data_IF_448626211528
#
_entry.id   IF_448626211528
#
_cell.length_a   1.000
_cell.length_b   1.000
_cell.length_c   1.000
_cell.angle_alpha   90.00
_cell.angle_beta   90.00
_cell.angle_gamma   90.00
#
_symmetry.space_group_name_H-M   'P 1'
#
loop_
_entity.id
_entity.type
_entity.pdbx_description
1 polymer ?
#
# COMPACT_ATOMS: atom_id res chain seq x y z
N UNK A 1 -8.16 -3.03 6.32
CA UNK A 1 -8.17 -4.35 6.22
C UNK A 1 -6.80 -4.76 7.58
N UNK A 2 -6.87 -5.79 8.14
CA UNK A 2 -5.52 -6.37 9.08
C UNK A 2 -4.72 -7.29 8.49
N UNK A 3 -3.24 -7.25 8.78
CA UNK A 3 -2.57 -8.18 8.27
C UNK A 3 -1.69 -8.81 9.38
N UNK A 4 -1.04 -9.77 9.85
CA UNK A 4 0.14 -10.32 10.43
C UNK A 4 0.87 -9.94 10.35
N UNK A 5 1.70 -8.77 10.34
CA UNK A 5 3.15 -8.83 9.82
C UNK A 5 4.16 -8.57 11.39
N UNK A 6 5.31 -9.86 11.49
CA UNK A 6 5.95 -10.07 12.58
C UNK A 6 5.56 -10.34 13.75
N UNK A 7 4.51 -11.14 13.55
CA UNK A 7 3.67 -11.76 14.77
C UNK A 7 2.07 -10.69 15.37
N UNK A 8 2.41 -9.25 14.71
CA UNK A 8 1.80 -8.77 15.57
C UNK A 8 0.17 -8.11 14.56
N UNK A 9 -0.66 -7.50 14.77
CA UNK A 9 -1.27 -7.27 14.08
C UNK A 9 -1.57 -5.60 13.86
N UNK A 10 -1.46 -5.83 12.04
CA UNK A 10 -1.10 -4.36 11.71
C UNK A 10 -2.57 -4.01 10.89
N UNK A 11 -2.98 -2.39 11.45
CA UNK A 11 -4.10 -2.08 10.41
C UNK A 11 -3.73 -1.40 9.13
N UNK A 12 -4.29 -1.76 8.08
CA UNK A 12 -4.13 -0.55 7.01
C UNK A 12 -5.00 0.12 6.88
N UNK A 13 -4.87 1.38 6.32
CA UNK A 13 -5.61 2.26 6.23
C UNK A 13 -5.17 2.88 4.85
N UNK A 14 -6.18 3.05 3.96
CA UNK A 14 -6.28 3.38 2.47
C UNK A 14 -6.71 4.68 2.40
N UNK A 15 -6.31 5.73 3.57
CA UNK A 15 -6.81 7.09 3.01
C UNK A 15 -6.08 8.13 2.48
N UNK A 16 -6.59 9.27 2.95
CA UNK A 16 -5.43 10.65 2.00
C UNK A 16 -3.79 10.68 2.60
N UNK A 17 -3.94 10.56 3.69
CA UNK A 17 -2.75 10.13 4.70
C UNK A 17 -1.56 8.84 4.10
N UNK A 18 -2.52 7.57 3.35
CA UNK A 18 -1.66 6.29 2.78
C UNK A 18 -1.40 6.70 1.50
N UNK A 19 -2.21 8.08 0.91
CA UNK A 19 -1.41 8.18 -0.30
C UNK A 19 0.08 9.11 -0.49
N UNK A 20 -0.20 10.03 0.65
CA UNK A 20 1.35 10.80 0.84
C UNK A 20 2.07 10.19 1.39
N UNK A 21 1.96 8.86 2.46
CA UNK A 21 2.62 8.13 2.51
C UNK A 21 3.33 7.11 1.62
N UNK A 22 2.54 6.81 0.25
CA UNK A 22 3.06 5.76 -0.29
C UNK A 22 3.61 6.90 -1.76
N UNK A 23 4.17 8.54 -1.95
CA UNK A 23 4.08 9.27 -2.30
C UNK A 23 5.51 9.50 -1.88
N UNK A 24 5.92 9.37 -0.73
CA UNK A 24 7.07 9.61 0.03
C UNK A 24 7.95 7.94 -0.18
N UNK A 25 7.70 7.04 -0.14
CA UNK A 25 8.26 5.84 -0.28
C UNK A 25 8.56 5.89 -2.09
N UNK A 26 7.90 6.15 -2.88
CA UNK A 26 7.99 6.27 -4.15
C UNK A 26 8.84 7.50 -4.76
N UNK A 27 9.74 8.16 -3.49
CA UNK A 27 10.52 9.22 -4.02
C UNK A 27 9.67 10.56 -4.82
N UNK A 28 8.63 10.30 -4.44
CA UNK A 28 7.56 11.26 -5.47
C UNK A 28 7.34 12.59 -5.12
N UNK A 29 8.19 13.03 -3.96
CA UNK A 29 7.92 14.00 -2.73
C UNK A 29 8.91 14.88 -3.37
N UNK A 30 8.89 15.97 -4.27
CA UNK A 30 9.13 17.32 -4.46
C UNK A 30 8.37 18.35 -3.70
N UNK A 31 9.06 19.48 -3.14
CA UNK A 31 8.98 20.46 -2.29
C UNK A 31 7.85 20.22 -1.58
N UNK A 32 7.41 19.17 -0.77
CA UNK A 32 6.31 18.89 0.11
C UNK A 32 5.23 18.49 -0.41
N UNK A 33 4.82 18.65 -2.17
CA UNK A 33 3.84 18.43 -2.54
C UNK A 33 3.43 16.87 -3.24
N UNK A 34 2.99 16.42 -2.47
CA UNK A 34 2.38 14.66 -3.06
C UNK A 34 1.60 14.76 -3.72
N UNK A 35 1.42 14.70 -4.53
CA UNK A 35 0.04 14.82 -5.65
C UNK A 35 -0.85 13.64 -5.72
N UNK A 36 -0.45 12.24 -5.51
CA UNK A 36 -1.14 11.37 -5.53
C UNK A 36 -0.52 10.34 -6.52
N UNK A 37 0.58 10.55 -7.30
CA UNK A 37 1.25 10.19 -8.48
C UNK A 37 1.92 9.09 -8.03
N UNK A 38 1.65 8.47 -7.06
CA UNK A 38 2.39 7.01 -6.57
C UNK A 38 1.78 6.33 -7.00
N UNK A 39 0.73 6.53 -6.43
CA UNK A 39 -0.66 5.57 -6.62
C UNK A 39 -1.04 5.25 -8.13
N UNK A 40 -1.24 6.30 -8.88
CA UNK A 40 -1.04 5.80 -10.32
C UNK A 40 0.03 4.98 -11.14
N UNK A 41 0.74 4.50 -10.52
CA UNK A 41 2.07 3.75 -10.55
C UNK A 41 2.13 2.28 -10.17
N UNK A 42 1.41 2.66 -8.93
CA UNK A 42 1.65 1.47 -7.69
C UNK A 42 0.39 0.43 -8.32
N UNK A 43 -0.87 0.91 -8.48
CA UNK A 43 -2.19 0.21 -9.05
C UNK A 43 -1.64 -0.80 -10.04
N UNK A 44 -1.27 -0.36 -11.32
CA UNK A 44 -0.76 -1.65 -12.03
C UNK A 44 -0.06 -2.46 -11.45
N UNK A 45 1.45 -1.82 -10.81
CA UNK A 45 1.97 -2.97 -10.58
C UNK A 45 1.57 -3.89 -9.06
N UNK A 46 0.43 -3.14 -8.28
CA UNK A 46 0.12 -4.87 -7.86
C UNK A 46 -1.11 -5.72 -8.77
N UNK A 47 -1.78 -4.92 -9.91
CA UNK A 47 -2.24 -5.86 -10.56
C UNK A 47 -0.97 -6.89 -11.45
N UNK A 48 -0.10 -6.74 -11.50
CA UNK A 48 1.18 -7.74 -11.83
C UNK A 48 1.70 -8.32 -10.64
N UNK A 49 1.73 -8.05 -9.97
CA UNK A 49 1.91 -8.99 -9.00
C UNK A 49 3.37 -8.58 -8.13
N UNK A 50 3.28 -7.18 -8.29
CA UNK A 50 5.15 -7.18 -8.00
C UNK A 50 4.99 -6.56 -6.47
N UNK A 51 6.20 -7.46 -6.07
CA UNK A 51 6.27 -7.37 -4.68
C UNK A 51 6.69 -6.31 -3.65
N UNK A 52 7.56 -5.27 -4.75
CA UNK A 52 7.94 -4.13 -4.10
C UNK A 52 7.08 -3.17 -3.79
N UNK A 53 6.03 -2.97 -4.82
CA UNK A 53 4.69 -2.28 -4.60
C UNK A 53 4.00 -2.62 -3.69
N UNK A 54 3.63 -4.13 -3.28
CA UNK A 54 2.73 -4.75 -2.08
C UNK A 54 3.52 -4.13 -0.76
N UNK A 55 4.73 -4.53 -0.74
CA UNK A 55 5.61 -4.04 0.65
C UNK A 55 5.39 -2.92 0.66
N UNK A 56 5.95 -1.65 -0.02
CA UNK A 56 5.74 -0.20 -0.18
C UNK A 56 4.21 0.43 0.34
N UNK A 57 2.93 -0.43 -0.26
CA UNK A 57 1.58 -0.43 -0.09
C UNK A 57 1.17 -0.78 1.65
N UNK A 58 1.76 -1.86 1.82
CA UNK A 58 1.70 -2.44 3.10
C UNK A 58 2.00 -1.24 4.11
N UNK A 59 3.71 -0.64 3.97
CA UNK A 59 4.06 0.19 4.95
C UNK A 59 3.72 1.39 4.95
N UNK A 60 3.24 1.90 3.26
CA UNK A 60 2.78 3.22 3.59
C UNK A 60 0.79 2.92 4.41
N UNK A 61 0.06 1.66 4.00
CA UNK A 61 -1.20 1.83 5.13
C UNK A 61 -1.07 1.43 6.53
N UNK A 62 0.49 0.91 6.41
CA UNK A 62 0.30 0.80 8.22
C UNK A 62 0.74 2.65 9.25
N UNK A 63 0.39 3.62 8.64
CA UNK A 63 0.99 4.85 9.15
C UNK A 63 0.37 5.07 10.67
N UNK A 64 -0.49 4.15 10.51
CA UNK A 64 -1.28 4.43 12.29
C UNK A 64 -1.09 3.61 13.09
N UNK A 65 -0.12 2.36 13.15
CA UNK A 65 0.23 1.78 13.76
C UNK A 65 1.49 2.11 15.32
N UNK A 66 1.50 1.71 16.36
CA UNK A 66 2.53 1.78 17.17
C UNK A 66 2.82 0.58 17.87
N UNK A 67 3.69 -0.02 17.69
CA UNK A 67 5.03 0.10 16.38
C UNK A 67 4.22 0.60 15.12
N UNK A 68 4.86 1.05 14.03
CA UNK A 68 4.80 0.59 13.43
C UNK A 68 5.61 0.09 12.12
N UNK A 69 5.20 -1.03 11.46
CA UNK A 69 6.63 -2.12 10.95
C UNK A 69 7.05 -0.90 10.20
N UNK A 70 8.23 -1.83 10.26
CA UNK A 70 9.68 -0.99 9.24
C UNK A 70 9.43 -1.40 7.89
N UNK A 71 10.27 -1.03 7.04
CA UNK A 71 10.04 -1.68 5.48
C UNK A 71 10.21 -3.14 5.28
N UNK A 72 11.74 -3.05 6.39
CA UNK A 72 12.38 -4.47 6.27
C UNK A 72 11.09 -5.74 6.63
N UNK A 73 10.26 -5.21 8.04
CA UNK A 73 9.10 -5.95 8.40
C UNK A 73 8.40 -6.30 6.89
N UNK A 74 7.95 -5.30 6.48
CA UNK A 74 7.19 -5.68 5.23
C UNK A 74 7.34 -6.37 4.09
N UNK A 75 9.06 -6.29 3.67
CA UNK A 75 10.19 -6.88 2.87
C UNK A 75 9.90 -8.78 3.13
N UNK A 76 9.99 -8.44 4.31
CA UNK A 76 9.88 -10.49 5.29
C UNK A 76 8.65 -10.70 5.03
N UNK A 77 7.34 -9.95 5.35
CA UNK A 77 6.23 -10.47 5.06
C UNK A 77 5.86 -11.07 3.77
N UNK A 78 6.31 -10.00 2.79
CA UNK A 78 5.72 -10.69 1.17
C UNK A 78 6.95 -11.33 0.99
N UNK A 79 8.65 -11.47 1.40
CA UNK A 79 8.90 -12.90 0.95
C UNK A 79 8.50 -14.23 1.97
N UNK A 80 8.00 -14.29 2.91
CA UNK A 80 7.39 -15.28 3.76
C UNK A 80 6.26 -15.65 3.92
N UNK A 81 5.38 -14.76 3.20
CA UNK A 81 4.16 -15.17 3.51
C UNK A 81 3.13 -15.67 2.49
N UNK A 82 2.15 -16.85 2.86
CA UNK A 82 1.89 -18.14 2.08
C UNK A 82 0.98 -17.97 1.30
N UNK A 83 0.16 -16.89 1.32
CA UNK A 83 -1.00 -16.73 0.75
C UNK A 83 -0.82 -14.97 0.40
N UNK A 84 0.28 -14.86 -0.66
CA UNK A 84 0.71 -13.73 -0.98
C UNK A 84 -0.67 -13.32 -1.91
N UNK A 85 -0.60 -14.19 -2.71
CA UNK A 85 -1.61 -13.85 -3.89
C UNK A 85 -3.09 -12.96 -3.65
N UNK A 86 -3.34 -13.85 -2.26
CA UNK A 86 -4.94 -13.15 -1.60
C UNK A 86 -4.64 -11.94 -1.05
N UNK A 87 -2.83 -11.67 -0.75
CA UNK A 87 -3.27 -10.48 0.13
C UNK A 87 -2.84 -9.29 -1.21
N UNK A 88 -2.87 -9.58 -2.11
CA UNK A 88 -2.56 -9.10 -3.64
C UNK A 88 -4.44 -8.15 -4.18
N UNK A 89 -4.83 -9.39 -4.09
CA UNK A 89 -6.15 -9.23 -4.26
C UNK A 89 -6.94 -7.77 -3.08
N UNK A 90 -6.77 -8.52 -1.94
CA UNK A 90 -7.48 -8.23 -0.78
C UNK A 90 -6.99 -6.51 -0.80
N UNK A 91 -5.99 -6.03 -0.90
CA UNK A 91 -5.48 -5.06 -0.53
C UNK A 91 -6.22 -3.84 -2.27
N UNK A 92 -5.77 -4.79 -3.37
CA UNK A 92 -6.26 -4.19 -4.26
C UNK A 92 -8.01 -3.51 -3.95
N UNK A 93 -8.77 -4.42 -3.79
CA UNK A 93 -10.46 -4.51 -3.36
C UNK A 93 -10.26 -3.47 -2.47
N UNK A 94 -9.44 -3.46 -1.18
CA UNK A 94 -9.22 -2.34 -0.21
C UNK A 94 -9.09 -0.96 -0.77
N UNK A 95 -8.36 -0.82 -1.97
CA UNK A 95 -7.91 0.49 -2.29
C UNK A 95 -8.99 0.76 -3.82
N UNK A 96 -9.96 -0.05 -4.07
CA UNK A 96 -10.82 0.27 -5.01
C UNK A 96 -11.70 0.66 -4.06
N UNK A 97 -12.31 0.21 -3.45
CA UNK A 97 -13.30 0.45 -2.41
C UNK A 97 -13.38 2.08 -1.00
N UNK A 98 -12.15 2.06 -1.13
CA UNK A 98 -11.97 3.21 -0.04
C UNK A 98 -12.26 4.44 -1.06
N UNK A 99 -12.73 5.23 -0.07
CA UNK A 99 -13.32 7.07 -0.41
C UNK A 99 -12.38 7.59 -1.01
N UNK A 100 -11.43 7.50 -0.30
CA UNK A 100 -10.03 8.40 -0.65
C UNK A 100 -9.50 8.01 -1.86
N UNK A 101 -9.57 6.70 -2.55
CA UNK A 101 -8.77 6.14 -3.75
C UNK A 101 -9.55 5.62 -4.63
N UNK A 102 -10.92 5.47 -4.73
CA UNK A 102 -11.90 4.94 -5.44
C UNK A 102 -11.92 5.50 -6.70
N UNK A 103 -11.43 6.86 -7.06
CA UNK A 103 -12.07 7.69 -8.14
C UNK A 103 -10.43 7.93 -9.04
N UNK A 104 -9.59 7.27 -8.63
CA UNK A 104 -7.90 7.65 -8.87
C UNK A 104 -8.11 5.62 -9.41
N UNK A 105 -8.04 5.21 -8.65
CA UNK A 105 -8.30 3.78 -9.18
C UNK A 105 -9.66 3.22 -10.22
N UNK A 106 -10.68 4.10 -10.29
CA UNK A 106 -12.23 3.53 -11.55
C UNK A 106 -10.90 4.17 -12.67
N UNK A 107 -10.62 5.42 -12.44
CA UNK A 107 -10.47 6.33 -13.63
C UNK A 107 -8.50 5.64 -14.71
N UNK A 108 -8.07 4.64 -13.86
CA UNK A 108 -6.66 4.26 -14.60
C UNK A 108 -7.30 2.46 -14.98
N UNK A 109 -8.49 1.88 -15.16
CA UNK A 109 -9.30 0.86 -15.86
C UNK A 109 -9.83 1.35 -17.32
N UNK A 110 -9.96 2.83 -17.12
CA UNK A 110 -10.70 3.05 -18.11
C UNK A 110 -10.03 3.50 -19.38
#
# INVERSE_FOLDING_TARGET
>A
MELKINGKNCELNFGVRFVRELDKVAGVSSGGISLGMALTRTLPALETYDPVALSNVIYAGAYANSPRPTLDDTDKFVETDKELEKHFDEILKEVHDSTATKLVAKNLKA
#
